data_IF_373715906535
#
_entry.id   IF_373715906535
#
_cell.length_a   1.000
_cell.length_b   1.000
_cell.length_c   1.000
_cell.angle_alpha   90.00
_cell.angle_beta   90.00
_cell.angle_gamma   90.00
#
_symmetry.space_group_name_H-M   'P 1'
#
loop_
_entity.id
_entity.type
_entity.pdbx_description
1 polymer ?
#
# COMPACT_ATOMS: atom_id res chain seq x y z
N UNK A 1 -26.74 -18.32 61.70
CA UNK A 1 -25.96 -19.02 60.32
C UNK A 1 -26.54 -19.14 59.14
N UNK A 2 -26.31 -17.34 58.47
CA UNK A 2 -26.79 -17.44 57.48
C UNK A 2 -25.78 -16.16 56.27
N UNK A 3 -24.94 -15.95 56.96
CA UNK A 3 -24.18 -15.00 56.38
C UNK A 3 -23.12 -15.44 55.84
N UNK A 4 -22.41 -16.55 56.51
CA UNK A 4 -21.35 -17.03 55.72
C UNK A 4 -21.32 -17.67 53.82
N UNK A 5 -22.55 -18.14 54.01
CA UNK A 5 -22.42 -18.80 52.30
C UNK A 5 -22.42 -17.59 51.30
N UNK A 6 -23.06 -16.32 51.77
CA UNK A 6 -23.25 -15.28 50.54
C UNK A 6 -22.03 -14.32 50.59
N UNK A 7 -20.95 -14.42 51.33
CA UNK A 7 -19.70 -13.78 51.42
C UNK A 7 -18.68 -14.77 50.38
N UNK A 8 -18.60 -16.39 50.58
CA UNK A 8 -18.39 -17.19 49.79
C UNK A 8 -18.57 -17.03 48.49
N UNK A 9 -19.81 -17.17 48.04
CA UNK A 9 -20.43 -16.58 46.85
C UNK A 9 -20.35 -15.65 46.03
N UNK A 10 -19.91 -14.74 46.66
CA UNK A 10 -19.86 -13.65 46.13
C UNK A 10 -18.31 -12.90 45.88
N UNK A 11 -17.30 -13.93 46.68
CA UNK A 11 -15.95 -13.63 46.75
C UNK A 11 -15.49 -15.23 44.96
N UNK A 12 -16.56 -15.76 45.04
CA UNK A 12 -16.12 -16.59 43.84
C UNK A 12 -16.26 -15.84 42.27
N UNK A 13 -17.70 -15.51 42.28
CA UNK A 13 -18.35 -14.88 41.43
C UNK A 13 -17.35 -13.66 40.90
N UNK A 14 -16.63 -13.17 41.79
CA UNK A 14 -15.29 -12.01 40.94
C UNK A 14 -14.09 -12.56 40.58
N UNK A 15 -13.46 -14.03 41.21
CA UNK A 15 -12.28 -14.23 41.12
C UNK A 15 -13.00 -15.10 38.98
N UNK A 16 -14.27 -15.49 39.19
CA UNK A 16 -14.41 -16.16 37.67
C UNK A 16 -14.76 -15.19 36.94
N UNK A 17 -15.12 -14.16 37.17
CA UNK A 17 -15.58 -13.01 36.26
C UNK A 17 -14.05 -12.25 35.88
N UNK A 18 -13.15 -12.20 36.93
CA UNK A 18 -11.14 -11.77 36.66
C UNK A 18 -11.14 -12.41 35.63
N UNK A 19 -11.18 -13.81 35.86
CA UNK A 19 -10.52 -14.69 34.38
C UNK A 19 -11.06 -14.95 33.39
N UNK A 20 -12.24 -14.68 33.50
CA UNK A 20 -13.88 -14.41 32.14
C UNK A 20 -12.80 -13.22 31.63
N UNK A 21 -12.96 -12.47 32.58
CA UNK A 21 -12.53 -11.17 31.15
C UNK A 21 -11.04 -11.12 30.92
N UNK A 22 -10.12 -11.07 31.72
CA UNK A 22 -8.37 -11.65 30.85
C UNK A 22 -8.77 -12.77 29.89
N UNK A 23 -9.48 -13.84 29.55
CA UNK A 23 -9.28 -14.61 28.63
C UNK A 23 -10.21 -13.85 27.56
N UNK A 24 -11.14 -13.48 27.58
CA UNK A 24 -11.64 -12.28 26.69
C UNK A 24 -10.70 -11.50 26.05
N UNK A 25 -9.90 -10.86 27.07
CA UNK A 25 -8.76 -9.37 26.76
C UNK A 25 -8.27 -10.04 25.98
N UNK A 26 -7.55 -11.31 26.05
CA UNK A 26 -6.33 -11.91 24.95
C UNK A 26 -6.77 -12.48 23.94
N UNK A 27 -8.05 -12.72 23.71
CA UNK A 27 -8.82 -13.40 22.74
C UNK A 27 -9.04 -12.88 21.66
N UNK A 28 -9.45 -11.46 22.06
CA UNK A 28 -9.72 -10.10 21.37
C UNK A 28 -8.37 -9.21 20.61
N UNK A 29 -7.46 -9.36 21.83
CA UNK A 29 -6.21 -8.81 21.24
C UNK A 29 -5.58 -9.96 20.20
N UNK A 30 -5.65 -11.20 20.40
CA UNK A 30 -5.31 -12.15 19.64
C UNK A 30 -6.25 -12.06 17.54
N UNK A 31 -7.79 -11.61 18.01
CA UNK A 31 -8.37 -11.97 17.02
C UNK A 31 -7.68 -10.47 16.14
N UNK A 32 -7.51 -9.13 16.75
CA UNK A 32 -7.53 -8.11 16.36
C UNK A 32 -5.66 -7.88 15.40
N UNK A 33 -4.75 -8.68 16.33
CA UNK A 33 -3.65 -9.03 15.76
C UNK A 33 -3.94 -9.72 14.56
N UNK A 34 -4.40 -11.26 14.23
CA UNK A 34 -4.74 -12.13 13.35
C UNK A 34 -5.90 -11.15 12.14
N UNK A 35 -6.72 -9.94 12.08
CA UNK A 35 -6.96 -9.01 11.23
C UNK A 35 -6.15 -7.91 10.56
N UNK A 36 -4.96 -7.67 11.76
CA UNK A 36 -4.11 -6.71 11.25
C UNK A 36 -3.24 -7.30 9.97
N UNK A 37 -2.79 -8.79 10.26
CA UNK A 37 -2.03 -9.77 9.59
C UNK A 37 -2.37 -10.12 8.79
N UNK A 38 -4.06 -10.45 8.44
CA UNK A 38 -4.57 -10.60 7.32
C UNK A 38 -4.79 -9.06 6.43
N UNK A 39 -4.92 -8.35 6.88
CA UNK A 39 -4.87 -6.82 6.04
C UNK A 39 -3.24 -6.53 5.10
N UNK A 40 -2.64 -6.72 6.21
CA UNK A 40 -1.13 -6.27 6.08
C UNK A 40 -0.75 -7.82 4.57
N UNK A 41 -1.30 -8.93 4.26
CA UNK A 41 -0.76 -9.92 3.70
C UNK A 41 -1.62 -9.38 2.18
N UNK A 42 -3.06 -9.33 2.76
CA UNK A 42 -3.74 -8.93 1.59
C UNK A 42 -3.15 -7.49 0.74
N UNK A 43 -2.48 -6.66 1.62
CA UNK A 43 -1.69 -5.33 1.22
C UNK A 43 -0.81 -5.77 0.02
N UNK A 44 0.10 -6.69 0.61
CA UNK A 44 1.17 -6.79 0.18
C UNK A 44 1.21 -7.40 -1.31
N UNK A 45 -0.07 -9.01 -1.40
CA UNK A 45 -0.33 -9.56 -2.32
C UNK A 45 -0.77 -8.96 -3.01
N UNK A 46 -1.14 -8.22 -3.42
CA UNK A 46 -2.40 -6.62 -4.10
C UNK A 46 -1.23 -5.97 -4.63
N UNK A 47 -0.21 -5.53 -3.76
CA UNK A 47 1.03 -4.72 -4.24
C UNK A 47 2.12 -5.17 -5.11
N UNK A 48 2.12 -6.43 -5.07
CA UNK A 48 3.13 -7.35 -5.63
C UNK A 48 2.59 -7.61 -6.93
N UNK A 49 0.95 -8.29 -7.08
CA UNK A 49 0.38 -8.52 -8.18
C UNK A 49 0.54 -7.04 -9.62
N UNK A 50 0.16 -5.91 -8.56
CA UNK A 50 0.02 -4.98 -9.16
C UNK A 50 1.42 -4.33 -9.88
N UNK A 51 2.76 -4.50 -9.34
CA UNK A 51 3.91 -4.29 -9.75
C UNK A 51 4.47 -5.14 -11.00
N UNK A 52 3.86 -6.22 -10.86
CA UNK A 52 4.04 -7.15 -11.93
C UNK A 52 3.13 -7.22 -12.95
N UNK A 53 1.74 -6.70 -12.88
CA UNK A 53 1.24 -6.18 -13.77
C UNK A 53 1.78 -5.21 -14.49
N UNK A 54 2.37 -3.77 -13.98
CA UNK A 54 3.21 -2.71 -14.35
C UNK A 54 4.05 -3.15 -15.27
N UNK A 55 4.95 -4.59 -14.70
CA UNK A 55 6.39 -4.61 -15.28
C UNK A 55 6.22 -5.52 -16.16
N UNK A 56 4.90 -6.39 -16.89
CA UNK A 56 4.35 -7.02 -17.71
C UNK A 56 3.94 -6.16 -18.74
N UNK A 57 3.57 -4.70 -18.61
CA UNK A 57 2.94 -3.74 -19.42
C UNK A 57 4.10 -3.65 -20.84
N UNK A 58 2.98 -3.71 -21.47
CA UNK A 58 3.55 -3.56 -23.15
C UNK A 58 4.23 -1.83 -23.53
N UNK A 59 3.17 -1.08 -22.86
CA UNK A 59 3.97 0.49 -22.40
C UNK A 59 5.27 0.61 -21.74
N UNK A 60 5.24 0.14 -20.47
CA UNK A 60 6.23 0.11 -20.34
C UNK A 60 7.97 -0.33 -20.91
N UNK A 61 7.69 -1.52 -21.53
CA UNK A 61 8.58 -2.42 -22.20
C UNK A 61 8.81 -1.29 -23.48
N UNK A 62 8.45 -0.72 -23.95
CA UNK A 62 8.12 -0.20 -25.21
C UNK A 62 8.69 1.04 -24.93
N UNK A 63 8.51 1.93 -24.02
CA UNK A 63 9.23 3.16 -23.18
C UNK A 63 10.41 2.47 -23.26
N UNK A 64 11.25 1.58 -22.40
CA UNK A 64 12.27 1.52 -22.14
C UNK A 64 13.07 1.19 -23.13
N UNK A 65 12.37 0.17 -24.28
CA UNK A 65 12.96 0.46 -25.55
C UNK A 65 13.08 1.85 -26.01
N UNK A 66 12.54 2.93 -26.33
CA UNK A 66 12.52 3.83 -26.78
C UNK A 66 14.21 4.80 -26.11
N UNK A 67 14.05 4.78 -24.55
CA UNK A 67 14.82 5.23 -24.03
C UNK A 67 16.10 4.78 -24.48
N UNK A 68 15.96 3.31 -24.82
CA UNK A 68 17.32 3.33 -25.00
C UNK A 68 17.75 3.78 -26.89
N UNK A 69 16.78 3.73 -27.90
CA UNK A 69 16.86 3.98 -28.92
C UNK A 69 16.95 5.47 -29.32
N UNK A 70 16.88 6.49 -28.45
CA UNK A 70 16.75 8.17 -28.27
C UNK A 70 15.96 8.21 -29.68
N UNK A 71 14.67 7.80 -29.98
CA UNK A 71 13.11 8.73 -29.98
C UNK A 71 12.75 9.46 -29.46
N UNK A 72 13.08 10.65 -29.63
CA UNK A 72 12.32 11.66 -28.99
C UNK A 72 10.75 11.76 -29.08
N UNK A 73 10.50 11.33 -29.96
CA UNK A 73 9.00 11.58 -30.91
C UNK A 73 8.43 10.96 -30.09
N UNK A 74 8.64 9.41 -30.14
CA UNK A 74 8.04 8.06 -29.71
C UNK A 74 8.13 8.38 -28.08
N UNK A 75 9.03 8.34 -27.96
CA UNK A 75 9.51 8.62 -26.12
C UNK A 75 8.20 9.34 -25.65
N UNK A 76 7.82 10.31 -25.92
CA UNK A 76 7.18 11.75 -25.58
C UNK A 76 5.44 10.82 -25.43
N UNK A 77 5.38 10.34 -26.91
CA UNK A 77 3.82 9.78 -27.01
C UNK A 77 3.74 8.62 -25.84
N UNK A 78 4.59 7.47 -25.90
CA UNK A 78 4.75 6.48 -24.96
C UNK A 78 4.73 6.79 -22.87
N UNK A 79 5.37 8.28 -23.39
CA UNK A 79 5.37 8.81 -21.99
C UNK A 79 3.98 9.10 -21.63
N UNK A 80 3.19 9.61 -21.96
CA UNK A 80 1.31 9.95 -22.09
C UNK A 80 1.09 8.98 -22.14
N UNK A 81 1.27 7.61 -22.80
CA UNK A 81 -0.25 6.50 -22.38
C UNK A 81 0.94 5.85 -21.21
N UNK A 82 2.03 6.18 -20.40
CA UNK A 82 2.49 5.14 -19.19
C UNK A 82 1.66 6.40 -18.17
N UNK A 83 1.74 7.32 -18.34
CA UNK A 83 0.85 8.82 -17.11
C UNK A 83 -0.36 8.12 -16.90
N UNK A 84 -1.28 8.28 -18.42
CA UNK A 84 -2.50 7.56 -17.99
C UNK A 84 -2.63 6.18 -18.12
N UNK A 85 -2.12 5.02 -17.93
CA UNK A 85 -2.28 4.04 -17.49
C UNK A 85 -1.57 3.74 -15.88
N UNK A 86 -0.52 4.69 -15.64
CA UNK A 86 -0.32 4.89 -14.09
C UNK A 86 -1.31 5.87 -13.79
N UNK A 87 -2.32 6.45 -14.02
CA UNK A 87 -3.17 7.59 -13.20
C UNK A 87 -4.92 6.71 -13.52
N UNK A 88 -4.67 5.77 -14.50
CA UNK A 88 -5.85 4.43 -13.80
C UNK A 88 -5.92 3.63 -12.87
N UNK A 89 -4.68 3.58 -13.44
CA UNK A 89 -3.79 2.54 -11.94
C UNK A 89 -4.68 3.00 -10.34
N UNK A 90 -4.02 3.87 -10.44
CA UNK A 90 -3.90 5.07 -9.06
C UNK A 90 -5.24 5.27 -8.54
N UNK A 91 -6.20 5.75 -9.79
CA UNK A 91 -7.53 5.94 -9.32
C UNK A 91 -8.29 4.27 -9.04
N UNK A 92 -8.16 2.97 -9.47
CA UNK A 92 -8.84 2.35 -9.25
C UNK A 92 -8.24 0.87 -7.78
N UNK A 93 -7.37 2.08 -7.88
CA UNK A 93 -6.35 1.36 -6.45
C UNK A 93 -6.79 2.10 -5.14
N UNK A 94 -7.22 1.68 -4.75
CA UNK A 94 -8.22 2.19 -3.05
C UNK A 94 -8.76 1.93 -2.60
N UNK A 95 -8.82 2.12 -0.61
CA UNK A 95 -9.39 1.31 0.53
C UNK A 95 -9.90 2.33 0.76
N UNK A 96 -11.87 2.31 0.51
CA UNK A 96 -12.36 3.15 0.66
C UNK A 96 -12.43 4.77 0.28
N UNK A 97 -12.05 5.54 0.85
CA UNK A 97 -11.68 7.22 0.18
C UNK A 97 -10.60 7.52 0.32
N UNK A 98 -9.37 6.59 0.40
CA UNK A 98 -8.23 6.55 0.78
C UNK A 98 -7.82 5.52 -0.51
N UNK A 99 -6.54 6.48 -1.09
CA UNK A 99 -5.78 5.53 -2.49
C UNK A 99 -4.93 5.20 -1.78
N UNK A 100 -4.31 3.86 -1.89
CA UNK A 100 -3.86 2.80 -1.68
C UNK A 100 -2.17 3.59 -1.59
N UNK A 101 -1.77 4.04 -2.76
CA UNK A 101 -0.31 4.57 -3.44
C UNK A 101 -0.09 6.27 -3.13
N UNK A 102 0.81 6.64 -2.65
CA UNK A 102 1.04 8.13 -2.36
C UNK A 102 1.83 8.18 -3.55
N UNK A 103 2.63 7.35 -4.44
CA UNK A 103 3.74 7.61 -5.73
C UNK A 103 3.74 6.55 -6.45
N UNK A 104 3.40 6.55 -8.21
CA UNK A 104 3.64 5.64 -8.75
C UNK A 104 4.56 6.31 -9.47
N UNK A 105 5.82 5.44 -10.07
CA UNK A 105 7.14 6.05 -10.58
C UNK A 105 7.08 4.97 -11.25
N UNK A 106 8.30 5.74 -12.56
CA UNK A 106 8.87 4.96 -13.58
C UNK A 106 9.73 5.70 -13.51
N UNK A 107 11.17 4.97 -13.27
CA UNK A 107 12.84 5.67 -12.98
C UNK A 107 13.30 4.65 -14.40
N UNK A 108 14.18 5.49 -14.77
CA UNK A 108 15.54 5.05 -15.82
C UNK A 108 16.23 4.26 -14.74
N UNK A 109 17.68 3.51 -15.32
CA UNK A 109 18.97 3.07 -15.04
C UNK A 109 19.67 4.30 -14.34
N UNK A 110 19.28 5.21 -14.42
CA UNK A 110 20.37 6.55 -14.16
C UNK A 110 19.76 6.79 -12.51
N UNK A 111 18.39 6.69 -12.01
CA UNK A 111 17.04 6.93 -11.34
C UNK A 111 17.04 8.35 -11.51
N UNK A 112 16.55 8.41 -12.75
CA UNK A 112 15.44 9.38 -13.22
C UNK A 112 14.28 9.03 -13.31
N UNK A 113 13.15 9.95 -12.89
CA UNK A 113 12.07 9.75 -12.55
C UNK A 113 11.42 10.27 -14.54
N UNK A 114 11.00 9.61 -15.41
CA UNK A 114 10.49 9.45 -16.59
C UNK A 114 8.75 9.52 -16.13
N UNK A 115 8.20 9.07 -15.37
CA UNK A 115 6.94 9.22 -15.39
C UNK A 115 6.83 9.20 -13.46
N UNK A 116 5.94 10.15 -12.52
CA UNK A 116 5.69 10.31 -11.93
C UNK A 116 4.05 10.35 -11.38
N UNK A 117 3.45 9.77 -10.83
CA UNK A 117 1.67 9.88 -10.13
C UNK A 117 1.68 10.22 -8.97
N UNK A 118 1.61 11.49 -8.78
CA UNK A 118 1.35 11.97 -7.17
C UNK A 118 0.03 11.33 -6.59
N UNK A 119 -0.34 11.21 -5.21
CA UNK A 119 -1.26 11.44 -4.44
C UNK A 119 -1.71 11.86 -3.55
N UNK A 120 -1.99 13.16 -3.65
CA UNK A 120 -2.31 13.90 -2.63
C UNK A 120 -3.81 14.26 -1.98
N UNK A 121 -3.51 13.67 -0.17
CA UNK A 121 -5.07 13.17 0.02
C UNK A 121 -5.84 12.83 -0.83
N UNK A 122 -6.75 13.15 -1.76
CA UNK A 122 -7.64 12.93 -2.98
C UNK A 122 -7.31 13.10 -4.46
N UNK A 123 -6.34 14.20 -4.77
CA UNK A 123 -6.12 14.19 -5.89
C UNK A 123 -4.85 13.76 -6.59
N UNK A 124 -5.46 12.87 -7.48
CA UNK A 124 -4.37 11.86 -8.62
C UNK A 124 -4.33 12.47 -9.75
N UNK A 125 -2.78 12.98 -9.50
CA UNK A 125 -2.45 13.87 -11.01
C UNK A 125 -1.10 13.72 -11.27
N UNK A 126 -0.55 13.89 -12.54
CA UNK A 126 0.97 13.60 -13.48
C UNK A 126 1.36 14.58 -12.80
N UNK A 127 2.91 14.53 -12.02
CA UNK A 127 3.80 14.89 -11.66
C UNK A 127 4.04 16.03 -13.23
N UNK A 128 4.04 17.30 -13.26
CA UNK A 128 5.05 18.17 -14.36
C UNK A 128 6.25 17.86 -14.59
N UNK A 129 6.45 17.50 -15.99
CA UNK A 129 8.24 17.80 -16.06
C UNK A 129 9.26 18.25 -15.16
N UNK A 130 9.22 19.29 -14.80
CA UNK A 130 9.76 19.99 -14.07
C UNK A 130 10.34 19.37 -12.48
N UNK A 131 8.75 18.93 -12.18
CA UNK A 131 9.00 18.36 -10.58
C UNK A 131 9.60 16.65 -10.74
N UNK A 132 9.99 16.12 -11.54
CA UNK A 132 10.69 15.11 -12.13
C UNK A 132 11.92 14.97 -11.44
N UNK A 133 12.47 14.26 -10.28
CA UNK A 133 13.92 13.84 -9.66
C UNK A 133 14.64 13.13 -10.34
N UNK A 134 15.92 13.11 -9.38
CA UNK A 134 16.92 12.10 -9.94
C UNK A 134 16.86 11.39 -8.31
N UNK A 135 16.67 9.98 -8.19
CA UNK A 135 16.94 9.12 -7.39
C UNK A 135 17.65 8.37 -7.25
N UNK A 136 19.11 8.28 -7.57
CA UNK A 136 20.06 7.32 -7.67
C UNK A 136 20.92 7.25 -6.02
N UNK A 137 20.15 7.95 -4.98
CA UNK A 137 20.81 7.98 -3.66
C UNK A 137 20.29 7.68 -2.37
N UNK A 138 19.01 7.24 -3.34
CA UNK A 138 17.99 6.72 -2.32
C UNK A 138 18.18 4.84 -1.83
N UNK A 139 17.70 4.02 -1.17
CA UNK A 139 18.26 2.82 -0.40
C UNK A 139 17.48 1.80 -1.53
N UNK A 140 16.91 2.29 -2.26
CA UNK A 140 16.05 1.30 -3.54
C UNK A 140 16.84 1.39 -4.46
N UNK A 141 17.94 2.01 -4.87
CA UNK A 141 18.41 1.70 -5.94
C UNK A 141 20.28 1.45 -5.30
N UNK A 142 19.91 -0.16 -5.47
CA UNK A 142 21.28 -0.91 -5.30
C UNK A 142 22.00 -1.68 -6.79
#
# INVERSE_FOLDING_TARGET
>A
IGLIPAVVTSAITLFITADQFRERVIIDEQNHHDEIIANMTRFLDTAESDILILADSAVVRDLAATIASRDSLRLEELRRTLEQEFLTMAQLRRVGDTPIYEHIRFLNTDGFEFVRIDNKGNTISAAPGFGLNVRNNEDYFV
#
